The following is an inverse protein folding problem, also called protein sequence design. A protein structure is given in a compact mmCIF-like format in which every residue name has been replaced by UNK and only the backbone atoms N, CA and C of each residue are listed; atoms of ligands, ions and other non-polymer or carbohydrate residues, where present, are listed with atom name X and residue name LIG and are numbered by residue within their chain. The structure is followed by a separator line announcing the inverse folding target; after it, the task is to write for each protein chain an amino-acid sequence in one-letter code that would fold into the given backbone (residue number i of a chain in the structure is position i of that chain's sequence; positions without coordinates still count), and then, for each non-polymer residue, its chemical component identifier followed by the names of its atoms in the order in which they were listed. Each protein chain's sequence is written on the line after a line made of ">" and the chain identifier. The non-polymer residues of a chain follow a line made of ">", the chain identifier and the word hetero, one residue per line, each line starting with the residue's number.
data_IF_677889309962
#
_entry.id   IF_677889309962
#
_cell.length_a   1.000
_cell.length_b   1.000
_cell.length_c   1.000
_cell.angle_alpha   90.00
_cell.angle_beta   90.00
_cell.angle_gamma   90.00
#
_symmetry.space_group_name_H-M   'P 1'
#
loop_
_entity.id
_entity.type
_entity.pdbx_description
1 polymer ?
#
# COMPACT_ATOMS: atom_id res chain seq x y z
N UNK A 1 -33.89 -23.40 38.01
CA UNK A 1 -34.66 -22.91 36.36
C UNK A 1 -33.89 -23.10 35.56
N UNK A 2 -33.33 -24.76 35.07
CA UNK A 2 -32.09 -25.27 34.76
C UNK A 2 -32.15 -26.75 34.33
N UNK A 3 -32.96 -27.42 34.33
CA UNK A 3 -33.11 -28.90 34.33
C UNK A 3 -33.81 -29.66 33.05
N UNK A 4 -33.85 -28.76 32.32
CA UNK A 4 -35.27 -29.38 31.19
C UNK A 4 -34.67 -29.19 29.74
N UNK A 5 -33.82 -29.45 29.22
CA UNK A 5 -33.02 -29.74 27.66
C UNK A 5 -32.28 -30.83 27.70
N UNK A 6 -32.21 -31.92 28.93
CA UNK A 6 -31.98 -33.44 28.19
C UNK A 6 -32.96 -33.93 28.02
N UNK A 7 -33.66 -34.17 26.95
CA UNK A 7 -34.61 -34.87 26.33
C UNK A 7 -34.34 -35.16 24.82
N UNK A 8 -33.86 -36.57 24.49
CA UNK A 8 -33.94 -37.43 23.68
C UNK A 8 -32.10 -37.35 23.11
N UNK A 9 -31.09 -38.22 23.81
CA UNK A 9 -30.20 -38.90 23.00
C UNK A 9 -30.80 -39.52 21.09
N UNK A 10 -30.74 -38.48 20.24
CA UNK A 10 -30.70 -38.73 19.01
C UNK A 10 -29.38 -38.65 18.21
N UNK A 11 -28.78 -39.56 17.59
CA UNK A 11 -27.52 -39.08 16.95
C UNK A 11 -27.90 -38.79 15.82
N UNK A 12 -27.56 -36.83 16.00
CA UNK A 12 -27.56 -36.04 15.14
C UNK A 12 -26.45 -36.18 14.05
N UNK A 13 -26.52 -36.97 12.66
CA UNK A 13 -26.07 -37.13 11.87
C UNK A 13 -25.66 -35.52 11.14
N UNK A 14 -24.57 -34.78 11.20
CA UNK A 14 -24.38 -33.61 11.31
C UNK A 14 -23.39 -34.28 9.95
N UNK A 15 -24.21 -33.85 8.58
CA UNK A 15 -23.20 -34.05 7.37
C UNK A 15 -22.50 -32.53 7.30
N UNK A 16 -21.13 -32.48 7.53
CA UNK A 16 -20.16 -31.61 7.08
C UNK A 16 -19.76 -31.70 6.07
N UNK A 17 -20.50 -30.67 4.86
CA UNK A 17 -20.20 -30.99 3.65
C UNK A 17 -19.38 -30.17 3.33
N UNK A 18 -17.70 -30.11 3.07
CA UNK A 18 -16.66 -29.14 3.25
C UNK A 18 -16.21 -28.63 1.66
N UNK A 19 -16.89 -27.58 0.99
CA UNK A 19 -16.78 -27.40 -0.40
C UNK A 19 -15.46 -26.94 -0.32
N UNK A 20 -13.95 -27.56 -1.22
CA UNK A 20 -13.12 -26.62 -1.38
C UNK A 20 -13.43 -25.74 -2.39
N UNK A 21 -12.97 -24.56 -2.42
CA UNK A 21 -13.75 -23.80 -3.71
C UNK A 21 -12.33 -23.26 -4.07
N UNK A 22 -11.65 -23.21 -5.36
CA UNK A 22 -10.59 -22.67 -5.87
C UNK A 22 -10.81 -21.55 -6.44
N UNK A 23 -10.33 -20.39 -5.78
CA UNK A 23 -11.04 -19.00 -6.63
C UNK A 23 -10.31 -18.87 -8.29
N UNK A 24 -10.68 -18.42 -8.95
CA UNK A 24 -10.18 -18.07 -10.21
C UNK A 24 -10.06 -17.03 -9.86
N UNK A 25 -8.85 -15.93 -9.66
CA UNK A 25 -7.97 -15.44 -9.16
C UNK A 25 -7.50 -14.13 -10.68
N UNK A 26 -7.66 -14.73 -11.74
CA UNK A 26 -7.04 -13.76 -12.82
C UNK A 26 -7.14 -12.49 -13.10
N UNK A 27 -7.91 -12.29 -13.52
CA UNK A 27 -8.71 -11.08 -13.12
C UNK A 27 -8.17 -10.16 -12.12
N UNK A 28 -8.64 -10.79 -10.64
CA UNK A 28 -8.14 -10.48 -9.22
C UNK A 28 -6.55 -9.47 -9.27
N UNK A 29 -5.48 -10.85 -9.91
CA UNK A 29 -4.51 -10.54 -9.96
C UNK A 29 -3.93 -9.55 -10.93
N UNK A 30 -4.14 -9.38 -12.21
CA UNK A 30 -4.15 -8.30 -13.16
C UNK A 30 -4.56 -6.95 -12.17
N UNK A 31 -6.03 -6.74 -11.65
CA UNK A 31 -6.55 -5.45 -11.41
C UNK A 31 -6.03 -5.11 -9.95
N UNK A 32 -4.63 -5.80 -9.79
CA UNK A 32 -4.06 -5.26 -8.35
C UNK A 32 -2.79 -5.34 -8.77
N UNK A 33 -2.10 -5.91 -9.83
CA UNK A 33 -0.55 -5.95 -9.89
C UNK A 33 -0.54 -4.86 -10.91
N UNK A 34 -1.49 -4.09 -11.75
CA UNK A 34 -1.59 -3.05 -12.56
C UNK A 34 -1.14 -1.96 -11.89
N UNK A 35 -1.99 -1.58 -11.03
CA UNK A 35 -1.51 -0.37 -10.59
C UNK A 35 -0.40 -0.37 -9.41
N UNK A 36 0.02 -1.76 -8.89
CA UNK A 36 1.42 -1.72 -8.37
C UNK A 36 2.47 -1.49 -9.53
N UNK A 37 2.43 -1.98 -10.39
CA UNK A 37 3.53 -1.43 -11.85
C UNK A 37 3.51 -0.11 -12.22
N UNK A 38 2.16 1.02 -12.09
CA UNK A 38 2.01 1.90 -12.76
C UNK A 38 2.30 2.75 -11.41
N UNK A 39 2.28 2.37 -10.42
CA UNK A 39 2.72 3.48 -9.26
C UNK A 39 4.56 2.67 -9.33
N UNK A 40 5.00 2.01 -9.57
CA UNK A 40 6.42 1.83 -9.17
C UNK A 40 6.92 2.86 -10.49
N UNK A 41 6.65 2.54 -11.60
CA UNK A 41 6.75 3.71 -13.22
C UNK A 41 6.82 4.94 -12.48
N UNK A 42 5.98 5.47 -11.89
CA UNK A 42 5.78 7.04 -11.48
C UNK A 42 6.61 7.37 -10.23
N UNK A 43 7.08 6.58 -9.75
CA UNK A 43 8.25 6.78 -8.17
C UNK A 43 9.83 6.67 -9.43
N UNK A 44 9.79 6.12 -10.15
CA UNK A 44 11.29 5.86 -11.33
C UNK A 44 11.11 7.62 -12.23
N UNK A 45 10.17 8.03 -12.72
CA UNK A 45 9.60 8.98 -12.95
C UNK A 45 10.22 10.18 -12.54
N UNK A 46 9.84 10.31 -11.50
CA UNK A 46 10.00 10.83 -10.25
C UNK A 46 11.23 11.34 -9.45
N UNK A 47 12.10 10.28 -9.48
CA UNK A 47 13.50 10.40 -9.51
C UNK A 47 13.92 10.68 -10.78
N UNK A 48 13.95 10.40 -11.99
CA UNK A 48 14.63 11.16 -13.05
C UNK A 48 14.33 12.43 -13.46
N UNK A 49 13.05 13.31 -12.89
CA UNK A 49 12.97 14.66 -12.87
C UNK A 49 13.92 15.84 -12.27
N UNK A 50 14.12 16.65 -12.78
CA UNK A 50 15.17 17.44 -12.25
C UNK A 50 14.47 18.45 -11.12
N UNK A 51 15.34 18.46 -10.28
CA UNK A 51 15.06 19.92 -8.92
C UNK A 51 14.61 21.16 -9.30
N UNK A 52 14.74 21.43 -9.98
CA UNK A 52 13.92 22.74 -10.42
C UNK A 52 12.41 23.46 -10.69
N UNK A 53 11.31 22.04 -10.57
CA UNK A 53 10.35 22.47 -10.76
C UNK A 53 9.41 22.46 -9.70
N UNK A 54 8.80 23.04 -9.42
CA UNK A 54 7.45 23.15 -8.47
C UNK A 54 6.84 22.29 -8.58
N UNK A 55 6.48 21.85 -9.84
CA UNK A 55 5.51 20.80 -9.99
C UNK A 55 6.04 19.38 -9.67
N UNK A 56 7.40 19.16 -8.98
CA UNK A 56 7.64 17.72 -8.49
C UNK A 56 7.16 17.46 -7.36
N UNK A 57 6.95 18.76 -6.28
CA UNK A 57 6.56 18.86 -5.15
C UNK A 57 5.05 17.93 -5.44
N UNK A 58 4.14 18.85 -6.20
CA UNK A 58 2.85 18.44 -6.49
C UNK A 58 2.81 17.55 -6.95
N UNK A 59 3.46 16.73 -7.90
CA UNK A 59 3.48 15.29 -8.40
C UNK A 59 3.44 14.41 -7.29
N UNK A 60 5.13 14.28 -6.24
CA UNK A 60 4.96 13.60 -5.26
C UNK A 60 3.67 13.91 -4.33
N UNK A 61 3.42 14.77 -3.99
CA UNK A 61 1.88 14.59 -3.25
C UNK A 61 0.84 13.58 -3.61
N UNK A 62 0.42 14.08 -5.07
CA UNK A 62 -0.21 13.07 -5.35
C UNK A 62 -0.54 12.14 -5.31
N UNK A 63 0.86 11.20 -5.80
CA UNK A 63 1.36 10.24 -5.63
C UNK A 63 0.65 9.62 -4.34
N UNK A 64 1.60 10.35 -3.51
CA UNK A 64 1.19 9.73 -1.67
C UNK A 64 -0.20 9.85 -2.02
N UNK A 65 -1.69 10.30 -2.01
CA UNK A 65 -2.50 10.63 -1.97
C UNK A 65 -2.59 9.34 -2.37
N UNK A 66 -2.37 9.27 -4.03
CA UNK A 66 -2.85 7.77 -4.87
C UNK A 66 -2.57 6.63 -4.04
N UNK A 67 -1.20 6.36 -3.23
CA UNK A 67 -0.95 5.14 -2.27
C UNK A 67 -1.35 4.95 -1.36
N UNK A 68 -2.13 6.42 -0.52
CA UNK A 68 -3.40 5.58 0.41
C UNK A 68 -4.57 5.71 -0.04
N UNK A 69 -5.43 6.08 -0.77
CA UNK A 69 -6.40 5.21 -1.41
C UNK A 69 -6.57 4.11 -2.00
N UNK A 70 -5.35 3.37 -2.29
CA UNK A 70 -5.03 2.68 -3.06
C UNK A 70 -5.08 1.23 -1.82
N UNK A 71 -4.50 1.37 -0.85
CA UNK A 71 -4.18 1.14 0.38
C UNK A 71 -5.42 0.87 1.26
N UNK A 72 -6.78 1.85 1.02
CA UNK A 72 -7.51 1.82 1.57
C UNK A 72 -8.42 0.77 0.93
N UNK A 73 -8.55 1.09 -0.29
CA UNK A 73 -9.81 0.03 -1.11
C UNK A 73 -8.76 -1.30 -0.48
N UNK A 74 -7.76 -1.61 -0.82
CA UNK A 74 -6.72 -2.53 -0.32
C UNK A 74 -7.64 -3.12 0.80
N UNK A 75 -7.73 -2.30 2.13
CA UNK A 75 -8.34 -2.57 3.37
C UNK A 75 -9.78 -3.15 3.54
N UNK A 76 -10.48 -2.79 1.98
CA UNK A 76 -12.12 -2.69 1.97
C UNK A 76 -12.23 -4.34 1.79
N UNK A 77 -11.27 -4.79 0.75
CA UNK A 77 -11.18 -5.84 -0.01
C UNK A 77 -10.17 -7.70 0.75
N UNK A 78 -9.69 -7.19 1.80
CA UNK A 78 -8.93 -7.62 2.63
C UNK A 78 -9.97 -8.31 3.42
N UNK A 79 -10.85 -9.49 4.30
CA UNK A 79 -11.37 -9.68 4.79
C UNK A 79 -10.51 -10.01 6.34
N UNK A 80 -11.41 -9.42 6.87
CA UNK A 80 -10.37 -9.07 8.44
C UNK A 80 -10.16 -10.25 8.95
N UNK A 81 -9.86 -11.78 8.48
CA UNK A 81 -10.01 -12.75 9.32
C UNK A 81 -8.40 -14.06 8.78
N UNK A 82 -7.96 -12.91 8.27
CA UNK A 82 -6.40 -13.81 7.46
C UNK A 82 -5.41 -13.69 8.47
N UNK A 83 -5.02 -14.87 8.75
CA UNK A 83 -3.77 -15.10 9.45
C UNK A 83 -2.48 -15.08 8.51
N UNK A 84 -2.46 -15.04 7.45
CA UNK A 84 -1.80 -14.27 6.35
C UNK A 84 -2.10 -13.27 5.63
N UNK A 85 -0.76 -12.55 5.27
CA UNK A 85 -1.03 -10.88 4.85
C UNK A 85 -0.42 -11.75 3.41
N UNK A 86 -1.18 -10.72 2.18
CA UNK A 86 -1.51 -11.07 0.99
C UNK A 86 0.21 -10.14 0.74
N UNK A 87 0.89 -10.97 -0.28
CA UNK A 87 2.13 -10.35 -0.62
C UNK A 87 2.21 -9.06 -1.40
N UNK A 88 0.99 -8.60 -1.77
CA UNK A 88 0.91 -7.00 -1.87
C UNK A 88 0.83 -6.15 -1.74
N UNK A 89 0.27 -6.52 -0.12
CA UNK A 89 -0.16 -5.26 0.98
C UNK A 89 1.33 -5.19 1.60
N UNK A 90 2.14 -6.24 1.52
CA UNK A 90 3.40 -5.62 1.81
C UNK A 90 4.44 -4.83 0.69
N UNK A 91 4.41 -4.94 -0.68
CA UNK A 91 4.72 -4.07 -1.72
C UNK A 91 4.33 -2.46 -1.64
N UNK A 92 2.78 -2.47 -1.47
CA UNK A 92 2.20 -1.19 -1.53
C UNK A 92 2.53 -0.53 0.09
N UNK A 93 3.34 -1.38 1.56
CA UNK A 93 3.54 -0.49 2.67
C UNK A 93 4.71 -0.53 2.28
N UNK A 94 5.93 -0.91 1.62
CA UNK A 94 6.93 -0.61 1.36
C UNK A 94 7.26 0.64 0.13
N UNK A 95 6.62 0.69 -0.69
CA UNK A 95 6.26 1.61 -1.99
C UNK A 95 6.53 3.08 -0.78
N UNK A 96 4.91 2.81 -0.31
CA UNK A 96 4.49 3.98 0.64
C UNK A 96 5.81 4.96 1.66
N UNK A 97 6.76 3.79 2.04
CA UNK A 97 7.63 4.00 2.62
C UNK A 97 8.70 4.97 1.97
N UNK A 98 9.23 4.21 0.96
CA UNK A 98 10.14 4.88 -0.02
C UNK A 98 9.70 6.10 -0.77
N UNK A 99 8.20 6.40 -1.23
CA UNK A 99 7.99 7.77 -1.33
C UNK A 99 7.88 8.92 -0.43
N UNK A 100 7.29 8.21 1.12
CA UNK A 100 7.78 9.37 1.57
C UNK A 100 8.96 10.00 2.43
N UNK A 101 10.02 9.02 2.00
CA UNK A 101 11.13 9.42 2.45
C UNK A 101 11.67 10.25 1.40
N UNK A 102 11.46 10.09 -0.02
CA UNK A 102 11.47 10.67 -0.83
C UNK A 102 10.86 11.98 -1.23
N UNK A 103 9.70 12.36 -0.89
CA UNK A 103 9.46 13.08 -0.45
C UNK A 103 9.73 14.17 0.91
N UNK A 104 9.84 13.59 2.15
CA UNK A 104 10.97 14.36 3.02
C UNK A 104 12.73 14.91 2.30
N UNK A 105 13.16 13.94 1.45
CA UNK A 105 14.58 14.65 1.30
C UNK A 105 14.01 15.45 -0.11
N UNK A 106 13.32 15.83 -1.07
CA UNK A 106 12.87 16.95 -1.84
C UNK A 106 12.47 17.97 -1.07
N UNK A 107 11.70 18.18 0.25
CA UNK A 107 11.27 19.13 0.98
C UNK A 107 12.60 19.35 1.36
N UNK A 108 13.56 18.68 2.22
CA UNK A 108 15.10 18.93 2.72
C UNK A 108 15.57 20.29 1.62
N UNK A 109 15.76 19.31 0.05
CA UNK A 109 16.78 20.33 -0.59
C UNK A 109 15.77 21.35 -1.02
N UNK A 110 14.48 21.78 -1.66
CA UNK A 110 13.77 22.95 -1.71
C UNK A 110 14.25 23.85 -0.40
N UNK A 111 13.84 23.25 0.78
CA UNK A 111 13.94 24.27 1.83
C UNK A 111 15.24 24.95 1.73
N UNK A 112 16.67 24.00 1.20
CA UNK A 112 18.23 23.91 1.34
C UNK A 112 18.19 25.61 -0.28
N UNK A 113 17.60 24.66 -0.70
CA UNK A 113 17.56 26.05 -2.20
C UNK A 113 17.18 27.15 -1.99
N UNK A 114 16.05 27.13 -1.09
CA UNK A 114 15.04 28.35 -0.69
C UNK A 114 16.05 29.14 0.00
N UNK A 115 16.61 28.91 1.25
CA UNK A 115 17.57 29.46 1.67
C UNK A 115 18.61 30.09 0.98
N UNK A 116 19.18 31.42 1.03
CA UNK A 116 19.84 32.53 0.07
C UNK A 116 21.64 31.97 1.21
N UNK A 117 21.64 30.69 1.67
CA UNK A 117 23.19 30.65 2.49
C UNK A 117 24.51 30.83 1.58
N UNK A 118 25.45 31.44 1.81
CA UNK A 118 26.47 31.32 0.69
C UNK A 118 27.03 29.87 1.22
N UNK A 119 27.16 29.05 0.09
CA UNK A 119 27.67 27.52 -0.06
C UNK A 119 28.71 27.35 0.89
N UNK A 120 28.97 26.37 1.58
CA UNK A 120 29.77 25.89 2.70
C UNK A 120 31.15 26.06 1.62
N UNK A 121 32.33 26.44 2.26
CA UNK A 121 33.79 26.33 1.71
C UNK A 121 34.13 25.02 1.00
N UNK A 122 33.46 23.82 1.45
CA UNK A 122 33.83 22.39 1.51
C UNK A 122 33.30 21.71 0.48
N UNK A 123 32.46 22.88 -0.05
CA UNK A 123 31.56 22.04 -1.38
C UNK A 123 31.83 23.36 -2.62
N UNK A 124 33.05 23.93 -2.18
CA UNK A 124 33.19 24.68 -3.31
C UNK A 124 34.80 24.52 -3.95
N UNK A 125 34.57 23.13 -4.70
CA UNK A 125 35.66 22.68 -5.16
C UNK A 125 36.15 22.83 -6.73
#
# INVERSE_FOLDING_TARGET
>A
NEQNFIVAQQDVTVIVVKFIVERISTLYDICITMPAFVMASVNLVVLWLPLKSNMRYVVLMVILHAHYIFLQQLSWLAPSSGDDTPFVLIFFRNSLFVTASMLVFVTISRNLAARQYPVPRWLDI
#
